data_IF_562291982772
#
_entry.id   IF_562291982772
#
_cell.length_a   1.000
_cell.length_b   1.000
_cell.length_c   1.000
_cell.angle_alpha   90.00
_cell.angle_beta   90.00
_cell.angle_gamma   90.00
#
_symmetry.space_group_name_H-M   'P 1'
#
loop_
_entity.id
_entity.type
_entity.pdbx_description
1 polymer ?
#
# COMPACT_ATOMS: atom_id res chain seq x y z
N UNK A 1 -8.05 -4.19 -4.31
CA UNK A 1 -6.46 -3.75 -4.98
C UNK A 1 -6.40 -5.08 -5.99
N UNK A 2 -5.93 -4.28 -7.33
CA UNK A 2 -5.71 -5.48 -8.72
C UNK A 2 -4.54 -5.07 -9.13
N UNK A 3 -3.62 -5.30 -9.82
CA UNK A 3 -2.66 -5.35 -10.97
C UNK A 3 -3.26 -4.60 -11.85
N UNK A 4 -2.20 -3.06 -11.95
CA UNK A 4 -2.77 -2.42 -13.26
C UNK A 4 -2.12 -2.54 -13.89
N UNK A 5 -0.17 -2.44 -13.74
CA UNK A 5 0.76 -2.96 -14.64
C UNK A 5 2.07 -3.32 -13.68
N UNK A 6 2.60 -4.22 -14.11
CA UNK A 6 3.90 -4.54 -13.17
C UNK A 6 3.92 -4.27 -11.79
N UNK A 7 4.83 -3.36 -11.42
CA UNK A 7 4.60 -3.04 -9.60
C UNK A 7 3.34 -2.11 -9.62
N UNK A 8 2.58 -1.13 -10.38
CA UNK A 8 1.21 -0.80 -9.56
C UNK A 8 0.21 -1.11 -9.59
N UNK A 9 -0.26 -0.87 -8.26
CA UNK A 9 -1.48 -1.51 -7.97
C UNK A 9 -2.76 -0.54 -7.45
N UNK A 10 -3.92 -0.68 -7.95
CA UNK A 10 -5.13 0.10 -8.32
C UNK A 10 -6.13 -0.60 -7.22
N UNK A 11 -6.73 0.48 -6.46
CA UNK A 11 -8.12 0.30 -6.15
C UNK A 11 -9.30 1.50 -6.51
N UNK A 12 -10.10 0.59 -7.33
CA UNK A 12 -11.33 1.21 -7.86
C UNK A 12 -12.82 1.44 -6.64
N UNK A 13 -13.00 2.54 -5.80
CA UNK A 13 -14.20 2.18 -4.81
C UNK A 13 -14.88 2.96 -5.31
N UNK A 14 -16.45 2.94 -4.86
CA UNK A 14 -17.65 2.86 -5.00
C UNK A 14 -17.93 3.99 -4.48
N UNK A 15 -17.13 4.02 -3.27
CA UNK A 15 -17.22 5.02 -2.15
C UNK A 15 -15.90 5.58 -1.73
N UNK A 16 -15.88 6.86 -0.94
CA UNK A 16 -14.59 7.96 -0.73
C UNK A 16 -14.05 6.95 0.06
N UNK A 17 -12.60 6.65 0.03
CA UNK A 17 -11.40 5.98 0.46
C UNK A 17 -11.36 7.00 1.28
N UNK A 18 -11.30 7.37 2.73
CA UNK A 18 -10.88 7.59 4.08
C UNK A 18 -9.32 7.26 4.34
N UNK A 19 -8.03 8.00 4.54
CA UNK A 19 -6.64 8.13 4.97
C UNK A 19 -6.82 8.11 6.52
N UNK A 20 -5.56 7.94 7.38
CA UNK A 20 -4.58 7.17 7.02
C UNK A 20 -4.95 5.60 6.07
N UNK A 21 -3.58 5.44 5.22
CA UNK A 21 -4.13 3.84 4.39
C UNK A 21 -2.94 3.03 5.02
N UNK A 22 -3.28 1.73 5.84
CA UNK A 22 -2.40 0.97 5.74
C UNK A 22 -2.06 -0.06 4.69
N UNK A 23 -0.69 -0.49 4.45
CA UNK A 23 -0.79 -1.56 3.02
C UNK A 23 -0.47 -2.76 3.82
N UNK A 24 -1.04 -3.71 3.16
CA UNK A 24 -0.60 -5.71 3.48
C UNK A 24 -0.13 -5.62 2.09
N UNK A 25 0.93 -6.52 2.10
CA UNK A 25 1.60 -7.07 1.06
C UNK A 25 1.79 -8.11 1.31
N UNK A 26 2.06 -9.39 0.39
CA UNK A 26 2.08 -10.73 0.45
C UNK A 26 3.15 -11.33 -0.72
N UNK A 27 3.85 -11.50 -0.85
CA UNK A 27 4.81 -11.85 -1.34
C UNK A 27 4.56 -13.10 -1.98
N UNK A 28 5.33 -13.86 -3.06
CA UNK A 28 5.64 -14.94 -3.75
C UNK A 28 6.02 -16.44 -2.84
N UNK A 29 6.07 -16.19 -2.30
CA UNK A 29 6.56 -17.21 -0.76
C UNK A 29 5.23 -17.39 0.14
N UNK A 30 5.05 -16.90 0.20
CA UNK A 30 3.39 -16.62 1.04
C UNK A 30 3.40 -15.75 2.00
N UNK A 31 4.41 -15.17 2.40
CA UNK A 31 4.74 -14.57 3.45
C UNK A 31 3.47 -12.75 3.66
N UNK A 32 3.49 -12.41 4.64
CA UNK A 32 2.93 -11.02 4.42
C UNK A 32 3.06 -10.30 5.45
N UNK A 33 3.57 -8.89 4.90
CA UNK A 33 4.36 -7.95 6.05
C UNK A 33 3.26 -6.81 6.07
N UNK A 34 2.66 -5.70 6.87
CA UNK A 34 1.82 -5.09 6.87
C UNK A 34 2.56 -3.87 7.19
N UNK A 35 2.39 -2.86 6.69
CA UNK A 35 2.83 -0.88 7.01
C UNK A 35 1.52 -0.50 7.30
N UNK A 36 1.53 0.16 8.34
CA UNK A 36 0.56 0.79 9.40
C UNK A 36 0.78 1.97 8.92
N UNK A 37 -0.55 2.91 8.59
CA UNK A 37 -1.06 4.44 8.62
C UNK A 37 0.47 5.03 7.25
N UNK A 38 1.06 4.13 6.39
CA UNK A 38 1.90 4.26 5.99
C UNK A 38 1.35 5.54 4.70
N UNK A 39 0.63 5.86 4.33
CA UNK A 39 -0.44 7.06 3.51
C UNK A 39 -0.70 7.98 4.18
N UNK A 40 -0.65 8.47 4.54
CA UNK A 40 -0.77 9.91 5.77
C UNK A 40 -2.31 10.46 5.27
N UNK A 41 -3.31 10.77 6.16
CA UNK A 41 -4.01 11.89 5.78
C UNK A 41 -4.18 12.67 4.92
N UNK A 42 -3.21 13.66 4.74
CA UNK A 42 -2.70 14.81 3.74
C UNK A 42 -1.94 14.68 2.82
N UNK A 43 -2.10 13.07 2.41
CA UNK A 43 -1.51 12.44 1.00
C UNK A 43 -1.72 13.69 -0.11
N UNK A 44 -0.98 13.64 -0.86
CA UNK A 44 -0.53 13.83 -2.46
C UNK A 44 0.00 12.98 -3.43
N UNK A 45 -0.89 13.28 -4.82
CA UNK A 45 -0.25 12.72 -5.91
C UNK A 45 0.91 12.47 -6.36
N UNK A 46 1.61 11.70 -6.50
CA UNK A 46 3.24 11.79 -7.62
C UNK A 46 4.16 12.14 -6.03
N UNK A 47 3.92 11.60 -4.70
CA UNK A 47 4.72 11.38 -3.54
C UNK A 47 4.78 10.44 -3.06
N UNK A 48 5.94 10.12 -2.78
CA UNK A 48 6.69 8.83 -2.08
C UNK A 48 7.02 8.81 -0.62
N UNK A 49 5.81 7.84 -0.31
CA UNK A 49 6.00 7.35 1.23
C UNK A 49 6.56 6.42 1.67
N UNK A 50 7.92 5.91 2.75
CA UNK A 50 8.62 5.31 3.07
C UNK A 50 7.91 4.56 4.02
N UNK A 51 7.57 3.70 4.14
CA UNK A 51 7.80 2.46 5.22
C UNK A 51 9.03 2.18 5.88
N UNK A 52 8.95 1.73 7.24
CA UNK A 52 9.83 1.31 8.00
C UNK A 52 10.03 -0.08 8.16
N UNK A 53 9.04 -1.31 7.78
CA UNK A 53 9.29 -2.63 7.65
C UNK A 53 9.84 -3.50 6.23
N UNK A 54 10.30 -4.37 6.71
CA UNK A 54 10.76 -5.31 5.37
C UNK A 54 10.42 -6.49 5.92
N UNK A 55 10.16 -7.91 4.79
CA UNK A 55 10.26 -8.91 5.03
C UNK A 55 11.67 -9.40 5.44
N UNK A 56 12.03 -10.11 6.79
CA UNK A 56 12.64 -10.95 7.08
C UNK A 56 13.22 -12.02 6.08
N UNK A 57 15.12 -12.49 5.94
CA UNK A 57 15.35 -13.78 5.41
C UNK A 57 14.67 -14.77 5.45
#
# INVERSE_FOLDING_TARGET
MHESWGSIWRIDSNHRLRAPFSIRIRSDSGKTLVARDVIPANWRPNTFYRSFVQYSS
#
